data_IF_412562793494
#
_entry.id   IF_412562793494
#
_cell.length_a   1.000
_cell.length_b   1.000
_cell.length_c   1.000
_cell.angle_alpha   90.00
_cell.angle_beta   90.00
_cell.angle_gamma   90.00
#
_symmetry.space_group_name_H-M   'P 1'
#
loop_
_entity.id
_entity.type
_entity.pdbx_description
1 polymer ?
#
# COMPACT_ATOMS: atom_id res chain seq x y z
N UNK A 1 -54.86 29.07 -31.78
CA UNK A 1 -55.68 27.63 -30.73
C UNK A 1 -54.87 26.82 -31.53
N UNK A 2 -53.21 26.27 -31.09
CA UNK A 2 -53.03 25.43 -30.00
C UNK A 2 -53.25 23.59 -30.82
N UNK A 3 -52.28 22.99 -30.84
CA UNK A 3 -50.60 22.63 -30.83
C UNK A 3 -50.51 21.93 -31.39
N UNK A 4 -48.70 22.16 -31.61
CA UNK A 4 -48.08 21.05 -32.31
C UNK A 4 -47.01 20.28 -30.94
N UNK A 5 -47.06 19.38 -30.65
CA UNK A 5 -46.73 18.73 -29.34
C UNK A 5 -45.15 18.06 -30.63
N UNK A 6 -44.37 18.39 -29.59
CA UNK A 6 -43.05 18.32 -29.94
C UNK A 6 -42.63 16.38 -29.05
N UNK A 7 -41.79 15.83 -30.09
CA UNK A 7 -41.70 14.38 -28.92
C UNK A 7 -40.26 14.87 -28.34
N UNK A 8 -39.95 14.46 -27.48
CA UNK A 8 -38.64 14.79 -26.84
C UNK A 8 -38.26 13.95 -26.19
N UNK A 9 -37.46 13.19 -26.94
CA UNK A 9 -36.64 11.84 -26.84
C UNK A 9 -35.42 11.93 -25.67
N UNK A 10 -35.59 11.36 -24.56
CA UNK A 10 -35.17 11.62 -23.70
C UNK A 10 -33.51 10.16 -23.23
N UNK A 11 -32.24 10.74 -23.71
CA UNK A 11 -31.44 9.97 -23.69
C UNK A 11 -30.84 9.69 -22.44
N UNK A 12 -30.73 8.22 -22.09
CA UNK A 12 -30.35 7.64 -20.70
C UNK A 12 -29.06 7.60 -20.87
N UNK A 13 -27.92 8.37 -20.39
CA UNK A 13 -26.22 8.50 -20.09
C UNK A 13 -26.31 7.43 -19.32
N UNK A 14 -26.12 6.02 -19.45
CA UNK A 14 -25.58 5.11 -18.48
C UNK A 14 -24.19 5.02 -17.86
N UNK A 15 -23.91 6.01 -17.23
CA UNK A 15 -22.63 6.09 -16.42
C UNK A 15 -22.06 4.75 -16.03
N UNK A 16 -20.84 4.42 -17.04
CA UNK A 16 -20.49 3.17 -16.34
C UNK A 16 -18.90 3.61 -15.60
N UNK A 17 -19.50 3.02 -14.39
CA UNK A 17 -18.55 3.10 -13.16
C UNK A 17 -17.38 2.58 -13.18
N UNK A 18 -16.07 3.54 -14.26
CA UNK A 18 -14.61 2.46 -14.06
C UNK A 18 -14.22 2.35 -12.92
N UNK A 19 -13.83 0.58 -12.68
CA UNK A 19 -13.10 0.76 -11.46
C UNK A 19 -11.91 1.60 -11.19
N UNK A 20 -11.43 2.06 -10.23
CA UNK A 20 -10.56 2.83 -9.67
C UNK A 20 -9.00 2.08 -9.86
N UNK A 21 -8.03 2.17 -10.26
CA UNK A 21 -7.20 1.17 -9.88
C UNK A 21 -6.99 1.52 -8.28
N UNK A 22 -6.96 -0.21 -8.12
CA UNK A 22 -6.86 -0.88 -6.73
C UNK A 22 -5.43 0.22 -5.74
N UNK A 23 -5.43 1.26 -5.46
CA UNK A 23 -4.36 1.76 -4.70
C UNK A 23 -3.46 0.93 -3.46
N UNK A 24 -2.22 0.03 -3.68
CA UNK A 24 -1.63 -0.56 -2.93
C UNK A 24 -0.28 0.14 -2.38
N UNK A 25 -0.39 0.31 -1.13
CA UNK A 25 0.11 0.89 -0.11
C UNK A 25 1.29 0.03 0.93
N UNK A 26 2.57 0.51 0.78
CA UNK A 26 3.55 -0.26 1.53
C UNK A 26 3.72 0.61 2.78
N UNK A 27 3.49 -0.80 3.70
CA UNK A 27 3.70 -0.33 5.19
C UNK A 27 5.33 -0.45 5.89
N UNK A 28 5.77 0.40 5.82
CA UNK A 28 7.49 0.80 6.09
C UNK A 28 7.25 0.93 7.73
N UNK A 29 6.45 2.14 7.70
CA UNK A 29 6.30 2.60 9.12
C UNK A 29 4.99 3.05 9.28
N UNK A 30 4.38 3.71 10.75
CA UNK A 30 3.01 4.25 10.59
C UNK A 30 3.08 6.03 10.09
N UNK A 31 1.68 5.80 9.54
CA UNK A 31 1.41 7.36 9.37
C UNK A 31 0.71 7.23 10.58
N UNK A 32 1.45 7.92 11.50
CA UNK A 32 1.04 8.46 12.70
C UNK A 32 0.41 10.33 12.50
N UNK A 33 -0.17 10.45 11.54
CA UNK A 33 -0.41 12.10 11.26
C UNK A 33 0.54 12.84 12.51
N UNK A 34 1.05 13.67 12.55
CA UNK A 34 1.51 14.58 13.42
C UNK A 34 0.46 15.25 14.05
N UNK A 35 -0.40 14.90 14.91
CA UNK A 35 -1.22 15.47 16.35
C UNK A 35 -1.15 16.86 15.69
N UNK A 36 -2.46 17.54 15.65
CA UNK A 36 -2.46 18.79 15.32
C UNK A 36 -3.62 19.31 16.25
N UNK A 37 -4.27 18.83 17.11
CA UNK A 37 -5.52 18.81 17.88
C UNK A 37 -5.30 18.87 19.42
N UNK A 38 -3.72 18.51 20.01
CA UNK A 38 -3.61 18.74 21.60
C UNK A 38 -4.04 17.35 22.02
N UNK A 39 -4.16 16.48 21.80
CA UNK A 39 -3.53 14.69 22.41
C UNK A 39 -2.80 13.75 21.87
N UNK A 40 -1.92 14.47 23.34
CA UNK A 40 -0.60 13.73 23.19
C UNK A 40 -0.78 12.15 23.72
N UNK A 41 -0.08 11.48 22.62
CA UNK A 41 -0.25 10.31 22.25
C UNK A 41 0.38 9.24 21.00
N UNK A 42 0.86 8.68 21.07
CA UNK A 42 1.47 7.92 20.15
C UNK A 42 0.65 6.50 20.18
N UNK A 43 -0.19 6.57 20.76
CA UNK A 43 -1.64 5.34 20.96
C UNK A 43 -1.94 5.69 19.75
N UNK A 44 -1.85 3.68 19.17
CA UNK A 44 -2.96 2.83 18.41
C UNK A 44 -4.54 3.37 18.59
N UNK A 45 -5.30 3.48 18.06
CA UNK A 45 -6.80 4.05 18.09
C UNK A 45 -7.03 2.45 19.15
N UNK A 46 -7.85 3.21 20.09
CA UNK A 46 -8.64 1.96 20.64
C UNK A 46 -9.24 0.73 19.99
N UNK A 47 -9.98 0.96 18.79
CA UNK A 47 -10.61 0.44 17.20
C UNK A 47 -9.71 0.16 16.71
N UNK A 48 -9.15 -1.14 16.41
CA UNK A 48 -8.82 -1.65 15.41
C UNK A 48 -9.19 -3.00 14.59
N UNK A 49 -8.67 -2.81 13.15
CA UNK A 49 -9.53 -3.84 12.31
C UNK A 49 -7.97 -4.87 12.15
N UNK A 50 -8.00 -5.58 12.61
CA UNK A 50 -6.35 -6.66 12.80
C UNK A 50 -6.49 -7.08 11.20
N UNK A 51 -5.76 -7.41 10.37
CA UNK A 51 -5.91 -8.95 9.27
C UNK A 51 -4.61 -9.00 9.26
N UNK A 52 -4.30 -10.31 8.37
CA UNK A 52 -2.99 -10.52 7.40
C UNK A 52 -3.10 -9.29 6.00
N UNK A 53 -1.64 -8.86 6.28
CA UNK A 53 -1.71 -8.19 4.82
C UNK A 53 -2.04 -8.78 3.63
N UNK A 54 -1.67 -7.84 2.29
CA UNK A 54 -2.10 -8.61 1.12
C UNK A 54 -0.62 -9.24 0.44
N UNK A 55 0.50 -8.50 0.89
CA UNK A 55 2.27 -8.64 0.42
C UNK A 55 2.75 -8.86 1.53
N UNK A 56 4.03 -9.60 1.39
CA UNK A 56 5.32 -9.23 2.19
C UNK A 56 6.45 -8.27 1.03
N UNK A 57 6.68 -7.70 1.41
CA UNK A 57 7.20 -6.45 0.36
C UNK A 57 9.08 -6.23 0.67
N UNK A 58 9.66 -6.40 -0.33
CA UNK A 58 11.03 -5.98 -0.29
C UNK A 58 11.57 -5.16 -1.35
N UNK A 59 12.08 -4.00 -0.70
CA UNK A 59 13.26 -3.38 -2.00
C UNK A 59 14.14 -3.54 -2.18
N UNK A 60 14.41 -3.66 -3.43
CA UNK A 60 15.24 -4.55 -4.02
C UNK A 60 15.97 -2.84 -5.19
N UNK A 61 17.66 -2.52 -5.35
CA UNK A 61 18.10 -1.94 -6.19
C UNK A 61 18.93 -2.68 -6.60
N UNK A 62 19.07 -2.62 -8.57
CA UNK A 62 20.04 -2.92 -9.16
C UNK A 62 21.39 -1.70 -9.18
N UNK A 63 22.57 -1.68 -8.86
CA UNK A 63 23.55 -1.10 -9.00
C UNK A 63 24.47 -1.72 -10.09
N UNK A 64 24.86 -0.42 -11.12
CA UNK A 64 26.18 -0.64 -11.87
C UNK A 64 27.18 0.32 -11.57
N UNK A 65 28.48 -0.75 -11.94
CA UNK A 65 29.68 0.16 -11.69
C UNK A 65 30.61 0.00 -12.89
N UNK A 66 29.92 0.16 -14.21
CA UNK A 66 30.61 0.14 -15.59
C UNK A 66 30.95 1.47 -15.52
N UNK A 67 32.32 1.65 -16.11
CA UNK A 67 32.86 2.81 -15.87
C UNK A 67 31.86 3.83 -16.92
N UNK A 68 32.03 2.58 -18.53
CA UNK A 68 30.84 3.74 -19.21
C UNK A 68 29.58 3.49 -19.01
N UNK A 69 29.01 5.34 -19.46
CA UNK A 69 27.97 5.88 -18.91
C UNK A 69 26.29 4.67 -19.07
N UNK A 70 26.84 4.85 -20.64
CA UNK A 70 25.64 4.09 -21.53
C UNK A 70 25.77 2.72 -21.84
N UNK A 71 26.58 1.51 -21.30
CA UNK A 71 26.84 0.34 -21.40
C UNK A 71 26.48 0.03 -19.82
N UNK A 72 26.96 1.13 -18.81
CA UNK A 72 26.13 0.78 -17.33
C UNK A 72 24.40 0.78 -17.61
N UNK A 73 23.68 1.74 -18.12
CA UNK A 73 22.84 2.05 -17.83
C UNK A 73 22.12 0.24 -18.62
N UNK A 74 22.52 0.48 -19.94
CA UNK A 74 22.22 -0.85 -20.40
C UNK A 74 22.33 -2.01 -19.57
N UNK A 75 22.99 -2.31 -18.86
CA UNK A 75 23.20 -3.58 -17.83
C UNK A 75 22.72 -3.46 -17.24
N UNK A 76 22.38 -2.55 -16.19
CA UNK A 76 21.09 -2.27 -15.16
C UNK A 76 19.78 -2.39 -15.84
N UNK A 77 19.19 -2.10 -16.71
CA UNK A 77 18.38 -1.92 -17.05
C UNK A 77 18.28 -3.82 -18.30
N UNK A 78 19.00 -4.51 -18.56
CA UNK A 78 19.26 -5.89 -19.01
C UNK A 78 18.75 -6.53 -17.92
N UNK A 79 19.67 -6.11 -16.79
CA UNK A 79 19.10 -6.42 -14.86
C UNK A 79 17.76 -6.69 -14.69
N UNK A 80 17.25 -5.44 -14.84
CA UNK A 80 15.82 -5.68 -14.75
C UNK A 80 14.80 -6.15 -15.23
N UNK A 81 15.16 -6.45 -16.95
CA UNK A 81 14.16 -7.06 -17.49
C UNK A 81 14.52 -8.19 -17.60
N UNK A 82 15.59 -8.89 -17.04
CA UNK A 82 15.66 -10.40 -16.84
C UNK A 82 15.04 -10.58 -15.28
N UNK A 83 15.15 -9.50 -14.13
CA UNK A 83 14.23 -9.51 -13.40
C UNK A 83 12.82 -10.11 -13.61
N UNK A 84 12.09 -8.85 -14.27
CA UNK A 84 10.79 -9.20 -14.68
C UNK A 84 10.38 -10.68 -15.30
N UNK A 85 11.32 -11.22 -16.10
CA UNK A 85 10.77 -12.24 -16.80
C UNK A 85 10.70 -13.62 -16.03
N UNK A 86 11.54 -13.42 -15.08
CA UNK A 86 11.85 -14.09 -13.90
C UNK A 86 11.22 -14.25 -12.70
N UNK A 87 10.34 -13.11 -12.37
CA UNK A 87 9.03 -13.25 -11.03
C UNK A 87 8.28 -13.81 -10.93
N UNK A 88 7.83 -14.48 -12.18
CA UNK A 88 6.13 -15.40 -12.23
C UNK A 88 6.84 -16.63 -11.67
N UNK A 89 8.09 -17.52 -12.31
CA UNK A 89 8.34 -18.44 -11.91
C UNK A 89 8.88 -18.97 -10.17
N UNK A 90 9.32 -17.71 -9.84
CA UNK A 90 9.76 -17.62 -8.03
C UNK A 90 8.29 -17.00 -7.09
N UNK A 91 7.04 -17.20 -7.97
CA UNK A 91 5.99 -16.70 -7.36
C UNK A 91 5.64 -15.45 -6.48
N UNK A 92 6.65 -14.57 -7.03
CA UNK A 92 6.69 -13.26 -6.81
C UNK A 92 5.94 -12.13 -7.74
N UNK A 93 5.78 -10.62 -7.34
CA UNK A 93 5.30 -9.57 -8.21
C UNK A 93 6.58 -8.61 -8.17
N UNK A 94 6.89 -8.01 -8.89
CA UNK A 94 7.18 -6.69 -9.33
C UNK A 94 6.29 -5.54 -9.00
N UNK A 95 7.38 -4.69 -8.64
CA UNK A 95 6.25 -3.19 -8.45
C UNK A 95 7.22 -1.94 -7.89
N UNK A 96 6.79 -1.00 -8.84
CA UNK A 96 7.85 0.56 -8.79
C UNK A 96 6.89 1.15 -7.88
N UNK A 97 7.57 2.58 -7.42
CA UNK A 97 6.75 3.56 -6.41
C UNK A 97 7.38 3.50 -5.19
N UNK A 98 6.77 4.46 -4.28
CA UNK A 98 7.03 4.29 -2.43
C UNK A 98 5.48 4.48 -1.84
N UNK A 99 4.94 5.33 -2.32
CA UNK A 99 3.68 5.22 -1.58
C UNK A 99 2.21 4.69 -2.64
N UNK A 100 2.70 4.76 -3.80
CA UNK A 100 1.73 4.04 -4.67
C UNK A 100 2.51 3.27 -5.45
N UNK A 101 1.87 2.13 -5.44
CA UNK A 101 2.84 0.98 -5.76
C UNK A 101 2.13 1.12 -7.11
N UNK A 102 2.38 0.59 -8.23
CA UNK A 102 2.01 -0.04 -9.69
C UNK A 102 3.08 -0.94 -9.86
N UNK A 103 2.09 -1.84 -11.36
CA UNK A 103 3.32 -2.67 -11.44
C UNK A 103 4.55 -3.03 -12.31
N UNK A 104 5.66 -3.57 -12.11
CA UNK A 104 6.68 -3.24 -12.69
C UNK A 104 6.53 -4.31 -13.99
N UNK A 105 6.83 -4.03 -15.16
CA UNK A 105 6.60 -4.80 -16.44
C UNK A 105 7.17 -4.44 -17.54
N UNK A 106 7.60 -5.41 -18.65
CA UNK A 106 8.13 -5.03 -19.76
C UNK A 106 7.96 -3.85 -20.75
N UNK A 107 6.85 -3.30 -20.62
CA UNK A 107 6.46 -2.25 -21.07
C UNK A 107 6.70 -0.46 -20.04
N UNK A 108 6.78 -0.73 -19.04
CA UNK A 108 6.99 0.54 -18.19
C UNK A 108 8.73 0.37 -17.40
N UNK A 109 9.42 -0.42 -17.49
CA UNK A 109 10.61 -0.65 -17.06
C UNK A 109 11.47 0.32 -17.49
N UNK A 110 11.66 0.43 -18.46
CA UNK A 110 12.65 1.85 -19.46
C UNK A 110 12.33 2.99 -18.49
N UNK A 111 11.36 3.63 -17.86
CA UNK A 111 11.01 4.97 -16.60
C UNK A 111 11.69 4.66 -15.74
N UNK A 112 12.20 3.72 -15.28
CA UNK A 112 12.45 3.64 -14.21
C UNK A 112 13.43 5.06 -13.78
N UNK A 113 13.56 5.23 -12.67
CA UNK A 113 14.31 6.76 -12.48
C UNK A 113 16.20 5.62 -12.40
N UNK A 114 17.47 6.43 -12.85
CA UNK A 114 18.75 5.93 -12.18
C UNK A 114 18.47 7.05 -11.20
N UNK A 115 19.46 6.93 -10.87
CA UNK A 115 20.13 7.76 -9.31
C UNK A 115 21.39 7.56 -9.07
N UNK A 116 21.99 8.67 -8.55
CA UNK A 116 23.60 8.17 -8.78
C UNK A 116 23.69 7.13 -7.19
N UNK A 117 24.48 6.41 -7.17
CA UNK A 117 24.68 4.99 -5.79
C UNK A 117 25.93 5.67 -4.85
N UNK A 118 26.55 5.36 -3.97
CA UNK A 118 27.55 5.73 -3.23
C UNK A 118 28.58 6.02 -3.73
N UNK A 119 28.95 5.76 -5.25
CA UNK A 119 30.53 5.87 -5.80
C UNK A 119 29.83 7.12 -7.07
N UNK A 120 30.81 7.80 -7.02
CA UNK A 120 31.03 8.93 -8.20
C UNK A 120 30.54 8.42 -9.76
N UNK A 121 30.56 7.19 -9.97
CA UNK A 121 30.98 6.72 -11.60
C UNK A 121 29.93 5.00 -11.46
N UNK A 122 28.85 5.17 -10.41
CA UNK A 122 27.88 4.30 -10.35
C UNK A 122 26.63 4.76 -10.17
N UNK A 123 25.75 4.00 -10.78
CA UNK A 123 24.28 4.21 -10.63
C UNK A 123 23.20 3.51 -10.47
N UNK A 124 22.19 3.45 -9.93
CA UNK A 124 21.66 2.51 -9.16
C UNK A 124 19.39 2.83 -10.04
N UNK A 125 18.66 1.77 -10.00
CA UNK A 125 17.47 2.31 -9.61
C UNK A 125 16.90 0.98 -8.72
N UNK A 126 15.83 1.55 -8.44
CA UNK A 126 14.95 0.67 -6.86
C UNK A 126 13.84 0.51 -7.85
N UNK A 127 13.77 -0.71 -7.20
CA UNK A 127 11.98 -1.31 -7.08
C UNK A 127 11.42 -2.42 -6.39
N UNK A 128 10.17 -2.38 -6.00
CA UNK A 128 9.46 -3.38 -5.19
C UNK A 128 9.93 -4.94 -5.57
N UNK A 129 9.70 -5.76 -4.84
CA UNK A 129 9.58 -7.27 -4.84
C UNK A 129 8.55 -7.64 -3.92
N UNK A 130 7.48 -8.11 -4.14
CA UNK A 130 6.15 -8.73 -3.60
C UNK A 130 6.01 -10.62 -3.34
N UNK A 131 5.72 -10.88 -2.61
CA UNK A 131 5.40 -11.98 -2.31
C UNK A 131 4.04 -12.02 -1.35
N UNK A 132 2.98 -12.62 -2.44
CA UNK A 132 1.58 -12.50 -1.71
C UNK A 132 1.78 -13.14 -0.11
N UNK A 133 0.91 -12.42 1.13
CA UNK A 133 0.25 -13.12 1.85
C UNK A 133 -0.81 -13.79 1.95
N UNK A 134 -1.13 -15.16 2.53
CA UNK A 134 -2.48 -15.86 2.49
C UNK A 134 -3.10 -15.77 3.70
N UNK A 135 -4.27 -15.78 4.62
CA UNK A 135 -4.54 -16.01 6.50
C UNK A 135 -4.18 -17.15 6.46
N UNK A 136 -3.49 -17.40 7.64
CA UNK A 136 -2.28 -18.68 8.02
C UNK A 136 -1.02 -19.03 7.31
N UNK A 137 -0.64 -18.50 6.16
CA UNK A 137 0.53 -18.58 5.75
C UNK A 137 1.62 -17.96 6.64
N UNK A 138 2.79 -19.32 6.58
CA UNK A 138 3.30 -18.21 7.40
C UNK A 138 4.63 -17.20 6.62
N UNK A 139 4.76 -15.88 7.63
CA UNK A 139 5.23 -15.11 6.32
C UNK A 139 6.79 -15.49 6.21
N UNK A 140 7.12 -16.10 7.03
CA UNK A 140 8.80 -16.73 6.34
C UNK A 140 8.75 -17.18 4.77
N UNK A 141 7.70 -18.24 4.76
CA UNK A 141 7.31 -18.58 3.35
C UNK A 141 7.40 -17.53 2.47
N UNK A 142 6.83 -16.50 2.83
CA UNK A 142 6.81 -15.47 1.64
C UNK A 142 8.58 -15.10 1.47
N UNK A 143 9.01 -14.56 2.65
CA UNK A 143 10.65 -14.07 3.18
C UNK A 143 11.32 -15.02 2.10
N UNK A 144 10.96 -16.36 2.00
CA UNK A 144 11.61 -17.33 1.26
C UNK A 144 11.62 -17.05 0.11
N UNK A 145 10.42 -16.81 -0.69
CA UNK A 145 10.03 -16.98 -2.09
C UNK A 145 10.90 -15.61 -2.25
N UNK A 146 11.04 -14.47 -1.75
CA UNK A 146 11.07 -12.95 -2.09
C UNK A 146 12.86 -13.41 -1.96
N UNK A 147 13.70 -14.35 -1.21
CA UNK A 147 15.00 -14.69 -1.23
C UNK A 147 15.50 -15.28 -1.92
N UNK A 148 14.30 -16.46 -2.20
CA UNK A 148 15.46 -16.99 -3.49
C UNK A 148 15.39 -16.09 -5.27
N UNK A 149 13.74 -15.68 -5.06
CA UNK A 149 14.04 -14.89 -6.22
C UNK A 149 15.52 -13.79 -6.54
N UNK A 150 15.50 -12.85 -5.24
CA UNK A 150 16.63 -12.50 -5.78
C UNK A 150 17.86 -12.97 -6.01
N UNK A 151 18.42 -13.89 -5.30
CA UNK A 151 19.85 -14.98 -6.00
C UNK A 151 19.49 -15.24 -6.96
N UNK A 152 18.39 -15.76 -7.50
CA UNK A 152 18.28 -16.13 -8.86
C UNK A 152 18.17 -15.23 -10.19
N UNK A 153 18.20 -13.75 -9.69
CA UNK A 153 18.91 -12.94 -11.26
C UNK A 153 20.10 -12.82 -11.61
N UNK A 154 20.33 -13.40 -12.90
CA UNK A 154 21.52 -13.63 -12.43
C UNK A 154 22.57 -12.12 -13.22
N UNK A 155 23.66 -11.63 -12.68
CA UNK A 155 24.07 -10.72 -12.64
C UNK A 155 24.30 -10.48 -14.32
N UNK A 156 24.24 -8.81 -15.18
CA UNK A 156 24.51 -8.62 -16.01
C UNK A 156 25.40 -7.61 -16.18
N UNK A 157 26.49 -7.57 -16.91
CA UNK A 157 28.07 -7.33 -16.50
C UNK A 157 28.66 -7.19 -15.49
N UNK A 158 28.55 -5.86 -15.27
CA UNK A 158 28.88 -5.27 -13.68
C UNK A 158 27.77 -4.76 -12.90
N UNK A 159 26.15 -5.10 -13.35
CA UNK A 159 25.39 -4.86 -12.90
C UNK A 159 24.98 -5.74 -11.79
N UNK A 160 24.73 -5.55 -10.38
CA UNK A 160 24.13 -6.47 -9.53
C UNK A 160 22.72 -6.06 -8.58
N UNK A 161 22.24 -6.86 -8.41
CA UNK A 161 20.87 -6.62 -7.58
C UNK A 161 21.11 -7.15 -5.85
N UNK A 162 20.28 -5.96 -4.95
CA UNK A 162 21.30 -5.94 -3.50
C UNK A 162 19.23 -5.88 -3.12
N UNK A 163 19.12 -5.97 -1.50
CA UNK A 163 18.26 -5.35 -0.86
C UNK A 163 18.33 -4.36 -0.44
N UNK A 164 17.28 -3.37 -0.06
CA UNK A 164 17.83 -1.97 0.37
C UNK A 164 16.34 -1.85 1.39
N UNK A 165 17.06 -1.89 2.64
CA UNK A 165 16.01 -1.85 4.14
C UNK A 165 15.61 -3.11 4.29
N UNK A 166 14.83 -2.90 5.44
CA UNK A 166 14.34 -4.07 5.97
C UNK A 166 12.87 -4.21 4.94
N UNK A 167 12.41 -6.30 5.15
CA UNK A 167 11.09 -6.35 4.80
C UNK A 167 9.95 -5.65 5.46
N UNK A 168 8.94 -4.90 4.70
CA UNK A 168 7.69 -4.45 5.03
C UNK A 168 6.48 -5.70 4.22
N UNK A 169 5.79 -4.74 4.31
CA UNK A 169 4.11 -5.51 4.19
C UNK A 169 3.20 -4.36 3.59
N UNK A 170 2.50 -4.70 2.56
CA UNK A 170 1.42 -4.04 1.97
C UNK A 170 0.31 -4.41 1.78
N UNK A 171 -0.83 -3.60 1.44
CA UNK A 171 -2.15 -3.49 1.36
C UNK A 171 -3.04 -3.30 0.49
N UNK A 172 -3.65 -3.55 -0.18
CA UNK A 172 -4.41 -3.25 -1.47
C UNK A 172 -5.84 -2.40 -0.41
N UNK A 173 -6.08 -1.86 -1.04
CA UNK A 173 -7.41 -0.05 -1.42
C UNK A 173 -7.29 -0.31 0.44
N UNK A 174 -6.50 -0.01 1.19
CA UNK A 174 -6.94 0.17 2.54
C UNK A 174 -8.46 1.06 2.98
N UNK A 175 -8.86 1.90 2.31
CA UNK A 175 -10.26 2.41 2.19
C UNK A 175 -11.45 1.79 2.07
N UNK A 176 -11.30 0.61 1.55
CA UNK A 176 -12.51 -0.18 1.34
C UNK A 176 -13.06 -1.07 2.81
N UNK A 177 -12.32 -0.83 3.46
CA UNK A 177 -12.25 -1.53 4.97
C UNK A 177 -12.72 -0.16 5.95
N UNK A 178 -12.93 1.36 5.36
CA UNK A 178 -13.65 2.35 6.15
C UNK A 178 -14.81 2.28 6.80
N UNK A 179 -15.64 1.47 6.32
CA UNK A 179 -17.00 1.27 6.82
C UNK A 179 -17.36 0.49 8.13
N UNK A 180 -16.13 -0.69 7.67
CA UNK A 180 -16.17 -1.88 8.60
C UNK A 180 -15.76 -1.28 9.88
N UNK A 181 -14.88 -0.50 9.85
CA UNK A 181 -14.17 0.02 10.78
C UNK A 181 -14.83 1.32 11.63
N UNK A 182 -15.64 2.14 10.49
CA UNK A 182 -16.76 2.85 11.40
C UNK A 182 -17.88 1.86 12.13
N UNK A 183 -18.77 0.95 11.67
CA UNK A 183 -19.11 -0.12 12.55
C UNK A 183 -18.80 -0.56 13.54
N UNK A 184 -17.35 -0.84 13.74
CA UNK A 184 -16.72 -1.08 15.14
C UNK A 184 -16.51 0.30 15.76
N UNK A 185 -16.08 1.37 15.58
CA UNK A 185 -15.93 2.31 16.34
C UNK A 185 -17.62 3.17 16.99
N UNK A 186 -18.58 2.73 16.04
CA UNK A 186 -20.01 2.92 16.36
C UNK A 186 -20.60 1.92 17.72
N UNK A 187 -20.40 0.75 17.13
CA UNK A 187 -20.93 -0.58 17.95
C UNK A 187 -20.20 -0.25 19.18
N UNK A 188 -18.81 -0.16 19.51
CA UNK A 188 -18.04 -0.09 20.82
C UNK A 188 -18.21 1.69 21.63
N UNK A 189 -18.76 2.39 20.99
CA UNK A 189 -19.07 3.76 21.48
C UNK A 189 -20.36 3.85 21.97
N UNK A 190 -21.42 3.05 20.91
CA UNK A 190 -22.92 2.75 21.92
C UNK A 190 -23.06 1.98 23.04
N UNK A 191 -22.33 0.59 23.05
CA UNK A 191 -22.08 0.03 24.17
C UNK A 191 -21.43 0.78 25.62
N UNK A 192 -20.30 1.60 24.85
CA UNK A 192 -20.08 2.74 26.24
C UNK A 192 -21.07 3.66 26.67
N UNK A 193 -21.86 4.51 25.50
CA UNK A 193 -22.37 5.22 26.22
C UNK A 193 -24.09 4.75 27.08
N UNK A 194 -24.64 3.67 26.69
CA UNK A 194 -25.01 2.67 27.31
C UNK A 194 -25.10 2.38 28.80
N UNK A 195 -23.83 2.38 29.10
CA UNK A 195 -23.61 2.15 30.68
C UNK A 195 -23.53 3.39 31.65
N UNK A 196 -23.68 4.58 30.95
CA UNK A 196 -23.59 5.99 31.51
C UNK A 196 -25.74 6.00 31.68
N UNK A 197 -26.18 5.58 30.81
CA UNK A 197 -27.62 5.54 31.08
C UNK A 197 -28.36 5.79 29.98
N UNK A 198 -29.63 5.78 29.61
CA UNK A 198 -30.49 6.20 28.68
C UNK A 198 -30.51 7.66 27.95
N UNK A 199 -30.29 8.48 28.80
CA UNK A 199 -30.08 10.16 28.72
C UNK A 199 -28.56 10.55 28.37
N UNK A 200 -27.56 9.44 28.01
CA UNK A 200 -26.55 9.35 27.81
C UNK A 200 -26.16 9.12 26.00
N UNK A 201 -25.39 10.23 25.27
CA UNK A 201 -25.46 9.66 23.66
C UNK A 201 -23.64 10.29 23.41
N UNK A 202 -23.07 9.99 22.27
CA UNK A 202 -21.98 9.58 21.88
C UNK A 202 -21.58 11.24 20.81
N UNK A 203 -20.83 11.83 20.59
CA UNK A 203 -20.17 12.52 19.46
C UNK A 203 -18.92 11.58 19.05
N UNK A 204 -19.10 11.95 17.80
CA UNK A 204 -17.81 10.90 17.31
C UNK A 204 -17.27 12.09 16.55
N UNK A 205 -15.66 11.80 16.12
CA UNK A 205 -14.76 13.19 15.61
C UNK A 205 -13.62 12.13 14.92
N UNK A 206 -13.46 12.83 13.42
CA UNK A 206 -12.54 12.12 13.16
C UNK A 206 -12.63 10.91 11.66
N UNK A 207 -13.99 10.61 11.61
CA UNK A 207 -14.78 9.75 10.92
C UNK A 207 -14.83 10.29 9.68
N UNK A 208 -14.15 11.02 8.99
CA UNK A 208 -13.97 11.81 7.93
C UNK A 208 -12.78 11.88 7.01
N UNK A 209 -11.44 11.29 7.65
CA UNK A 209 -10.19 11.05 8.08
C UNK A 209 -9.91 9.85 7.09
N UNK A 210 -9.28 9.85 6.05
CA UNK A 210 -8.09 8.48 5.53
C UNK A 210 -8.38 7.32 6.55
N UNK A 211 -8.00 5.94 6.06
CA UNK A 211 -7.11 4.91 6.96
C UNK A 211 -6.78 4.82 7.25
N UNK A 212 -6.11 4.94 8.17
CA UNK A 212 -4.29 4.58 8.78
C UNK A 212 -4.28 3.31 8.90
N UNK A 213 -2.65 2.85 9.18
CA UNK A 213 -2.45 1.53 9.43
C UNK A 213 -1.16 1.79 9.90
N UNK A 214 -1.27 0.25 10.66
CA UNK A 214 0.44 0.08 11.24
C UNK A 214 0.40 -1.44 11.22
N UNK A 215 2.08 -2.03 11.70
CA UNK A 215 2.22 -3.19 11.48
C UNK A 215 1.57 -3.69 12.83
N UNK A 216 1.06 -5.29 12.87
CA UNK A 216 0.59 -5.75 13.85
C UNK A 216 1.46 -6.87 14.12
N UNK A 217 2.03 -7.33 13.11
CA UNK A 217 2.97 -8.58 13.79
C UNK A 217 3.59 -8.91 11.95
N UNK A 218 4.24 -9.87 11.93
CA UNK A 218 5.18 -10.32 10.93
C UNK A 218 4.26 -10.26 9.48
N UNK A 219 3.26 -10.83 9.45
CA UNK A 219 2.10 -11.06 8.36
C UNK A 219 1.19 -10.25 8.72
N UNK A 220 0.37 -9.21 9.89
CA UNK A 220 -0.31 -8.61 9.97
C UNK A 220 -0.68 -7.33 9.90
N UNK A 221 -1.09 -6.08 9.71
CA UNK A 221 -1.50 -4.80 9.87
C UNK A 221 -2.64 -4.51 10.74
N UNK A 222 -2.67 -3.43 11.68
CA UNK A 222 -3.87 -2.89 11.91
C UNK A 222 -4.01 -2.18 10.92
N UNK A 223 -5.70 -1.92 10.87
CA UNK A 223 -6.14 -0.96 9.89
C UNK A 223 -7.35 0.01 10.73
N UNK A 224 -7.08 1.78 11.16
CA UNK A 224 -8.04 2.30 12.12
C UNK A 224 -8.20 3.39 11.08
N UNK A 225 -9.52 3.92 11.91
CA UNK A 225 -9.48 5.66 11.70
C UNK A 225 -9.17 6.23 13.11
N UNK A 226 -8.40 7.40 12.99
CA UNK A 226 -7.92 8.22 13.64
C UNK A 226 -8.97 8.79 14.12
N UNK A 227 -10.18 8.18 15.15
CA UNK A 227 -11.28 8.55 15.41
C UNK A 227 -11.10 8.88 16.77
N UNK A 228 -11.77 9.90 17.17
CA UNK A 228 -12.35 9.44 19.20
C UNK A 228 -13.65 10.31 19.21
N UNK A 229 -14.01 9.95 20.40
CA UNK A 229 -15.57 9.60 20.71
C UNK A 229 -15.51 10.38 22.14
N UNK A 230 -16.76 11.08 22.39
CA UNK A 230 -16.86 11.52 24.03
C UNK A 230 -18.25 11.43 24.15
N UNK A 231 -18.10 10.83 25.45
CA UNK A 231 -19.59 10.34 25.55
C UNK A 231 -20.53 11.69 26.83
N UNK A 232 -21.24 12.52 26.42
CA UNK A 232 -22.37 13.11 26.84
C UNK A 232 -23.62 13.24 27.26
N UNK A 233 -24.31 13.79 27.97
CA UNK A 233 -25.95 13.78 28.10
C UNK A 233 -26.79 14.31 26.69
N UNK A 234 -27.65 13.55 26.33
CA UNK A 234 -28.17 13.92 25.27
C UNK A 234 -28.77 15.31 25.69
N UNK A 235 -29.05 16.90 24.69
CA UNK A 235 -29.86 17.41 24.39
C UNK A 235 -31.29 17.40 23.80
#
# INVERSE_FOLDING_TARGET
MRAVRAFMAAALIAGMAMPAPAQEVVVSASRASANRDGFQGTSLPIITLRRTADFAVQRVAITGDTRDEALRRKEIYAMVKSAIERARQYGVELATGDYVVEALTLENYGNLTLSKDRRPDSERTSFIVKAKLEPGIDAKAALERISKFIKAVPPTGRAQMETVGDLTLSVLNPDQYRQKIIEMIAADAAATAARFGPDYGVEVRGLDRPVEWSRASLSEVFLYLPAAYVIRPKE
#
